data_IF_387997513364
#
_entry.id   IF_387997513364
#
_cell.length_a   1.000
_cell.length_b   1.000
_cell.length_c   1.000
_cell.angle_alpha   90.00
_cell.angle_beta   90.00
_cell.angle_gamma   90.00
#
_symmetry.space_group_name_H-M   'P 1'
#
loop_
_entity.id
_entity.type
_entity.pdbx_description
1 polymer ?
#
# COMPACT_ATOMS: atom_id res chain seq x y z
N UNK A 1 45.15 -7.17 -12.38
CA UNK A 1 43.98 -7.36 -12.89
C UNK A 1 43.15 -6.65 -11.57
N UNK A 2 42.60 -5.87 -11.90
CA UNK A 2 41.71 -4.90 -10.48
C UNK A 2 40.47 -5.02 -10.83
N UNK A 3 39.59 -5.86 -9.90
CA UNK A 3 38.26 -6.07 -9.96
C UNK A 3 37.29 -4.62 -9.38
N UNK A 4 36.85 -4.24 -10.62
CA UNK A 4 35.92 -3.29 -9.86
C UNK A 4 34.34 -3.31 -8.55
N UNK A 5 34.42 -2.71 -7.47
CA UNK A 5 33.38 -2.68 -6.43
C UNK A 5 31.71 -2.83 -6.82
N UNK A 6 31.25 -3.72 -6.66
CA UNK A 6 29.92 -4.08 -7.13
C UNK A 6 29.10 -3.03 -6.14
N UNK A 7 28.46 -1.57 -6.72
CA UNK A 7 27.86 -0.82 -6.28
C UNK A 7 26.66 -1.52 -5.51
N UNK A 8 26.42 -1.88 -4.02
CA UNK A 8 25.45 -2.23 -3.28
C UNK A 8 24.52 -1.39 -3.35
N UNK A 9 23.67 -1.02 -4.35
CA UNK A 9 22.35 -0.40 -4.31
C UNK A 9 21.79 -0.42 -3.26
N UNK A 10 21.44 0.11 -2.17
CA UNK A 10 20.27 -0.49 -1.11
C UNK A 10 19.13 -0.37 -1.28
N UNK A 11 18.78 -2.15 -1.01
CA UNK A 11 17.17 -2.22 -1.19
C UNK A 11 16.78 -1.80 -0.36
N UNK A 12 15.98 -0.29 -1.34
CA UNK A 12 14.97 0.30 -0.15
C UNK A 12 14.15 -0.62 1.05
N UNK A 13 14.15 0.13 2.15
CA UNK A 13 13.73 -0.46 3.76
C UNK A 13 12.65 -1.01 3.40
N UNK A 14 12.07 -2.34 3.90
CA UNK A 14 10.39 -3.09 3.84
C UNK A 14 9.67 -1.61 4.37
N UNK A 15 8.66 -1.41 3.32
CA UNK A 15 7.78 -0.69 4.37
C UNK A 15 7.49 -0.38 5.48
N UNK A 16 8.26 0.56 6.76
CA UNK A 16 7.47 0.22 7.98
C UNK A 16 6.03 0.90 8.16
N UNK A 17 5.46 -0.71 9.12
CA UNK A 17 4.21 -0.56 9.19
C UNK A 17 3.78 1.29 9.95
N UNK A 18 4.81 1.50 11.11
CA UNK A 18 4.33 2.54 11.80
C UNK A 18 4.33 3.55 11.43
N UNK A 19 5.18 4.09 9.77
CA UNK A 19 5.28 4.87 8.88
C UNK A 19 4.31 5.10 8.18
N UNK A 20 3.63 4.02 8.40
CA UNK A 20 2.14 3.62 7.07
C UNK A 20 0.83 4.29 8.23
N UNK A 21 1.10 3.68 9.34
CA UNK A 21 -0.23 4.24 10.22
C UNK A 21 -0.22 5.67 10.40
N UNK A 22 1.45 6.35 10.31
CA UNK A 22 1.08 7.83 10.90
C UNK A 22 0.93 8.40 9.38
N UNK A 23 1.06 8.17 8.06
CA UNK A 23 0.57 8.45 6.39
C UNK A 23 -0.41 8.11 6.72
N UNK A 24 -1.59 6.93 7.16
CA UNK A 24 -2.95 6.76 6.70
C UNK A 24 -3.82 7.93 8.02
N UNK A 25 -3.41 8.23 8.87
CA UNK A 25 -3.74 9.52 10.11
C UNK A 25 -3.58 10.55 8.84
N UNK A 26 -2.53 11.13 8.53
CA UNK A 26 -2.60 12.12 8.27
C UNK A 26 -3.14 12.15 6.92
N UNK A 27 -3.36 11.49 6.15
CA UNK A 27 -4.29 11.76 4.98
C UNK A 27 -5.56 11.76 5.38
N UNK A 28 -6.18 11.08 6.44
CA UNK A 28 -7.60 11.40 6.64
C UNK A 28 -7.87 12.57 7.41
N UNK A 29 -6.58 13.18 8.48
CA UNK A 29 -6.97 14.45 8.74
C UNK A 29 -7.17 15.57 7.30
N UNK A 30 -6.01 15.39 6.52
CA UNK A 30 -6.27 16.39 5.66
C UNK A 30 -7.53 16.13 4.57
N UNK A 31 -7.57 14.88 4.40
CA UNK A 31 -9.34 14.85 3.59
C UNK A 31 -10.05 15.88 4.49
N UNK A 32 -10.02 15.74 5.54
CA UNK A 32 -10.94 16.46 6.61
C UNK A 32 -10.95 18.17 6.10
N UNK A 33 -9.80 18.60 6.67
CA UNK A 33 -9.53 20.10 6.81
C UNK A 33 -8.71 21.16 5.39
N UNK A 34 -8.13 19.75 4.67
CA UNK A 34 -7.33 20.83 3.30
C UNK A 34 -6.38 19.77 2.59
N UNK A 35 -7.80 18.97 1.68
CA UNK A 35 -7.01 17.98 0.98
C UNK A 35 -6.00 18.53 -0.10
N UNK A 36 -6.18 19.34 0.06
CA UNK A 36 -5.19 20.02 -1.63
C UNK A 36 -3.70 20.45 -1.10
N UNK A 37 -2.70 20.86 -2.05
CA UNK A 37 -1.39 21.43 -1.70
C UNK A 37 -0.29 20.58 -1.03
N UNK A 38 0.91 21.24 -1.09
CA UNK A 38 2.14 20.50 -1.00
C UNK A 38 1.81 19.05 -0.16
N UNK A 39 1.43 19.52 0.76
CA UNK A 39 1.70 18.49 2.10
C UNK A 39 0.97 16.87 2.01
N UNK A 40 -0.31 17.53 1.31
CA UNK A 40 -1.25 16.47 0.62
C UNK A 40 -0.74 15.74 -0.43
N UNK A 41 -0.21 16.24 -1.32
CA UNK A 41 0.39 15.99 -2.51
C UNK A 41 1.74 15.12 -1.94
N UNK A 42 2.35 15.33 -1.17
CA UNK A 42 3.38 14.09 -0.58
C UNK A 42 2.63 13.01 0.03
N UNK A 43 1.95 13.26 0.67
CA UNK A 43 1.01 12.16 1.36
C UNK A 43 0.38 11.23 0.61
N UNK A 44 -0.45 11.81 -0.36
CA UNK A 44 -0.80 10.73 -1.72
C UNK A 44 0.64 10.19 -2.54
N UNK A 45 1.67 10.51 -2.96
CA UNK A 45 2.54 9.94 -3.57
C UNK A 45 3.28 9.14 -2.15
N UNK A 46 3.48 9.07 -1.09
CA UNK A 46 3.60 7.69 -0.10
C UNK A 46 2.50 6.75 -0.32
N UNK A 47 1.45 6.95 0.10
CA UNK A 47 0.40 6.10 -0.07
C UNK A 47 0.02 5.21 -1.40
N UNK A 48 0.65 6.08 -2.68
CA UNK A 48 0.91 5.28 -3.49
C UNK A 48 1.93 4.35 -3.66
N UNK A 49 3.25 4.72 -3.17
CA UNK A 49 3.94 4.03 -2.87
C UNK A 49 4.09 2.65 -1.83
N UNK A 50 2.93 2.90 -0.46
CA UNK A 50 2.42 1.89 -0.05
C UNK A 50 1.88 0.92 -0.82
N UNK A 51 1.03 1.39 -1.72
CA UNK A 51 -0.20 0.69 -2.39
C UNK A 51 0.64 -0.42 -3.63
N UNK A 52 1.99 0.42 -4.24
CA UNK A 52 2.86 -0.26 -4.79
C UNK A 52 3.53 -1.29 -4.31
N UNK A 53 3.55 -1.27 -3.26
CA UNK A 53 5.09 -2.33 -2.02
C UNK A 53 4.37 -3.42 -1.99
N UNK A 54 2.78 -3.29 -1.36
CA UNK A 54 2.12 -4.41 -0.40
C UNK A 54 1.04 -4.95 -1.24
N UNK A 55 0.89 -3.87 -3.11
CA UNK A 55 0.15 -5.39 -4.21
C UNK A 55 0.00 -6.37 -4.12
N UNK A 56 1.21 -6.53 -4.61
CA UNK A 56 1.81 -8.06 -5.03
C UNK A 56 1.77 -9.17 -3.91
N UNK A 57 2.54 -8.85 -2.56
CA UNK A 57 1.81 -9.41 -1.67
C UNK A 57 1.01 -9.68 -1.15
N UNK A 58 0.05 -8.64 -0.81
CA UNK A 58 -1.52 -8.75 -0.72
C UNK A 58 -2.27 -9.56 -1.64
N UNK A 59 -2.03 -9.99 -3.00
CA UNK A 59 -2.62 -10.34 -4.16
C UNK A 59 -2.08 -12.30 -4.26
N UNK A 60 -0.93 -12.31 -3.45
CA UNK A 60 -0.93 -13.41 -3.37
C UNK A 60 -1.44 -14.16 -1.94
N UNK A 61 -1.40 -13.12 -1.04
CA UNK A 61 -2.58 -14.11 0.04
C UNK A 61 -4.25 -14.04 -0.27
N UNK A 62 -4.54 -12.97 -0.99
CA UNK A 62 -5.81 -13.20 -1.50
C UNK A 62 -6.23 -14.36 -2.44
N UNK A 63 -5.00 -14.36 -3.33
CA UNK A 63 -5.42 -16.36 -4.14
C UNK A 63 -4.96 -17.16 -3.66
N UNK A 64 -4.05 -17.37 -2.18
CA UNK A 64 -4.23 -18.66 -1.36
C UNK A 64 -5.28 -18.74 -0.59
N UNK A 65 -6.47 -17.44 -0.24
CA UNK A 65 -7.30 -17.68 0.75
C UNK A 65 -8.39 -18.98 -0.12
N UNK A 66 -8.85 -19.64 0.30
CA UNK A 66 -10.11 -20.97 -0.04
C UNK A 66 -10.84 -20.02 -0.90
N UNK A 67 -11.42 -21.28 -1.99
CA UNK A 67 -12.61 -20.65 -2.69
C UNK A 67 -13.30 -19.89 -2.27
N UNK A 68 -14.18 -19.03 -2.39
CA UNK A 68 -15.66 -17.97 -1.88
C UNK A 68 -15.19 -16.92 -1.65
N UNK A 69 -16.27 -15.82 -0.93
CA UNK A 69 -16.34 -14.87 -0.56
C UNK A 69 -15.16 -13.69 -0.24
N UNK A 70 -14.56 -14.98 0.83
CA UNK A 70 -13.09 -14.36 1.42
C UNK A 70 -12.58 -13.83 0.47
N UNK A 71 -12.03 -14.38 -0.70
CA UNK A 71 -11.16 -14.41 -2.03
C UNK A 71 -11.56 -13.95 -2.50
N UNK A 72 -12.57 -13.33 -3.15
CA UNK A 72 -13.18 -12.08 -3.67
C UNK A 72 -13.42 -10.95 -3.10
N UNK A 73 -13.56 -11.00 -1.91
CA UNK A 73 -13.53 -9.54 -1.50
C UNK A 73 -12.04 -9.09 -1.31
N UNK A 74 -11.04 -10.08 -1.17
CA UNK A 74 -9.67 -9.86 -1.28
C UNK A 74 -9.17 -9.17 -2.25
N UNK A 75 -9.34 -10.26 -3.59
CA UNK A 75 -8.91 -9.68 -5.04
C UNK A 75 -9.34 -8.90 -5.58
N UNK A 76 -10.56 -8.46 -4.99
CA UNK A 76 -11.20 -7.10 -5.91
C UNK A 76 -10.76 -5.88 -4.91
N UNK A 77 -10.29 -6.03 -3.54
CA UNK A 77 -9.81 -4.93 -2.62
C UNK A 77 -8.46 -4.93 -3.15
N UNK A 78 -7.74 -5.53 -3.29
CA UNK A 78 -6.46 -5.34 -3.91
C UNK A 78 -6.37 -4.73 -5.59
N UNK A 79 -7.73 -5.35 -6.99
CA UNK A 79 -7.73 -4.67 -7.65
C UNK A 79 -7.87 -2.96 -8.03
N UNK A 80 -8.68 -3.28 -6.54
CA UNK A 80 -9.52 -1.11 -6.27
C UNK A 80 -8.70 -0.71 -6.00
N UNK A 81 -7.51 -0.99 -5.01
CA UNK A 81 -6.59 -0.07 -4.42
C UNK A 81 -5.56 0.23 -5.28
N UNK A 82 -5.15 -1.06 -6.14
CA UNK A 82 -4.25 -0.61 -7.60
C UNK A 82 -4.92 0.51 -8.64
N UNK A 83 -6.35 0.13 -8.68
CA UNK A 83 -7.06 1.24 -9.72
C UNK A 83 -6.95 2.49 -8.96
N UNK A 84 -7.41 2.95 -7.51
CA UNK A 84 -6.89 4.06 -7.07
C UNK A 84 -6.09 4.98 -7.04
N UNK A 85 -5.09 3.82 -7.09
CA UNK A 85 -3.60 4.50 -7.01
C UNK A 85 -3.17 4.71 -8.06
N UNK A 86 -3.45 4.63 -9.31
CA UNK A 86 -3.25 5.03 -10.67
C UNK A 86 -4.51 6.14 -11.08
N UNK A 87 -5.99 6.16 -10.22
CA UNK A 87 -6.34 7.15 -10.77
C UNK A 87 -5.98 8.59 -10.90
N UNK A 88 -6.03 9.67 -11.74
CA UNK A 88 -6.13 11.07 -11.68
C UNK A 88 -6.83 11.73 -10.83
N UNK A 89 -6.30 12.71 -9.84
CA UNK A 89 -7.03 13.02 -8.43
C UNK A 89 -8.02 14.02 -8.97
N UNK A 90 -9.39 13.08 -9.03
CA UNK A 90 -10.85 14.23 -9.52
C UNK A 90 -11.63 15.04 -8.23
N UNK A 91 -11.69 14.07 -7.29
CA UNK A 91 -12.04 14.64 -5.75
C UNK A 91 -10.17 14.81 -5.37
N UNK A 92 -9.75 15.27 -4.13
CA UNK A 92 -8.69 15.20 -4.13
C UNK A 92 -8.87 14.61 -2.32
N UNK A 93 -10.08 15.05 -1.49
CA UNK A 93 -10.45 14.19 -0.12
C UNK A 93 -10.54 12.87 -0.54
N UNK A 94 -11.62 12.74 -1.25
CA UNK A 94 -12.16 11.45 -1.38
C UNK A 94 -11.16 10.39 -1.90
N UNK A 95 -9.56 10.88 -2.67
CA UNK A 95 -8.74 9.74 -3.09
C UNK A 95 -7.84 9.78 -1.98
N UNK A 96 -7.63 11.00 -1.07
CA UNK A 96 -6.69 10.57 -0.17
C UNK A 96 -7.76 9.70 1.32
N UNK A 97 -8.75 9.80 0.85
CA UNK A 97 -9.21 8.58 1.86
C UNK A 97 -9.67 6.82 1.36
N UNK A 98 -9.71 7.18 0.14
CA UNK A 98 -9.57 5.71 -0.16
C UNK A 98 -7.92 5.30 -1.05
N UNK A 99 -7.16 5.97 -1.01
CA UNK A 99 -5.32 5.73 -0.56
C UNK A 99 -4.80 4.63 0.52
N UNK A 100 -5.26 5.86 1.67
CA UNK A 100 -5.53 5.51 3.23
C UNK A 100 -6.15 3.90 3.28
N UNK A 101 -7.46 3.90 3.22
CA UNK A 101 -7.84 3.02 3.55
C UNK A 101 -7.41 1.27 2.52
N UNK A 102 -7.15 1.74 1.11
CA UNK A 102 -6.39 0.82 0.37
C UNK A 102 -5.15 0.83 1.22
N UNK A 103 -4.15 1.12 0.95
CA UNK A 103 -2.54 0.98 1.62
C UNK A 103 -2.52 0.13 2.73
N UNK A 104 -3.84 0.66 3.62
CA UNK A 104 -3.82 -0.04 5.26
C UNK A 104 -4.67 -1.14 5.07
N UNK A 105 -5.57 -1.82 3.88
CA UNK A 105 -6.13 -2.93 3.29
C UNK A 105 -4.72 -3.85 3.28
N UNK A 106 -4.24 -3.58 2.74
CA UNK A 106 -3.16 -4.15 1.83
C UNK A 106 -2.02 -4.46 2.61
N UNK A 107 -1.64 -3.60 3.59
CA UNK A 107 -0.31 -3.99 4.57
C UNK A 107 -1.05 -5.11 4.74
N UNK A 108 -2.46 -5.06 5.77
CA UNK A 108 -2.65 -6.01 6.50
C UNK A 108 -3.08 -7.59 5.77
N UNK A 109 -3.42 -7.71 4.68
CA UNK A 109 -3.12 -9.01 3.95
C UNK A 109 -1.79 -9.51 3.67
N UNK A 110 -0.67 -8.50 3.27
CA UNK A 110 0.61 -8.68 3.41
C UNK A 110 0.97 -9.42 4.53
N UNK A 111 0.80 -8.69 5.68
CA UNK A 111 1.21 -9.84 6.83
C UNK A 111 0.24 -11.04 6.97
N UNK A 112 -0.55 -11.20 6.83
CA UNK A 112 -1.48 -12.50 6.13
C UNK A 112 -0.68 -13.68 5.65
N UNK A 113 -0.04 -12.66 4.51
CA UNK A 113 0.90 -13.91 3.89
C UNK A 113 1.80 -14.43 4.58
N UNK A 114 2.98 -13.54 5.36
CA UNK A 114 3.55 -13.87 6.21
C UNK A 114 3.50 -14.74 7.71
N UNK A 115 2.09 -14.73 7.91
CA UNK A 115 1.94 -15.55 9.15
C UNK A 115 1.26 -17.05 8.52
N UNK A 116 0.98 -17.44 6.95
CA UNK A 116 0.89 -18.42 6.50
C UNK A 116 2.23 -19.18 6.33
N UNK A 117 3.47 -18.27 5.98
CA UNK A 117 4.59 -19.76 5.36
C UNK A 117 5.42 -19.57 7.23
N UNK A 118 4.75 -20.00 8.01
CA UNK A 118 5.32 -19.47 9.76
C UNK A 118 4.87 -20.54 10.35
N UNK A 119 4.54 -22.08 9.47
CA UNK A 119 4.33 -23.58 10.12
C UNK A 119 3.98 -24.35 9.53
N UNK A 120 5.63 -24.99 9.75
CA UNK A 120 5.58 -25.99 9.23
C UNK A 120 7.14 -26.64 9.81
#
# INVERSE_FOLDING_TARGET
MTTPPTRHTPEPPPPDGGRLAEDVELALRLAAVRPTGVVADGVRERLRGYVRAYADTADAYARSLVDGRARDVAVATVAHARAVAADPVHDPAAHLRLLAKGAHMLARYAAGSAGVGGRW
#
